data_IF_475457496855
#
_entry.id   IF_475457496855
#
_cell.length_a   1.000
_cell.length_b   1.000
_cell.length_c   1.000
_cell.angle_alpha   90.00
_cell.angle_beta   90.00
_cell.angle_gamma   90.00
#
_symmetry.space_group_name_H-M   'P 1'
#
loop_
_entity.id
_entity.type
_entity.pdbx_description
1 polymer ?
#
# COMPACT_ATOMS: atom_id res chain seq x y z
N UNK A 1 70.64 4.98 0.61
CA UNK A 1 69.88 3.34 1.45
C UNK A 1 68.97 4.02 1.70
N UNK A 2 68.08 4.70 1.07
CA UNK A 2 66.54 5.43 1.47
C UNK A 2 65.60 5.46 0.68
N UNK A 3 65.44 4.35 0.07
CA UNK A 3 64.30 4.53 -0.78
C UNK A 3 63.30 2.94 -0.76
N UNK A 4 64.20 1.89 0.02
CA UNK A 4 63.29 0.65 0.69
C UNK A 4 62.18 0.84 1.47
N UNK A 5 62.20 2.17 2.24
CA UNK A 5 61.12 1.73 3.31
C UNK A 5 59.84 2.60 2.93
N UNK A 6 59.63 3.02 1.36
CA UNK A 6 58.57 3.91 1.10
C UNK A 6 57.87 2.68 0.15
N UNK A 7 57.62 1.72 -0.29
CA UNK A 7 57.09 0.83 -0.84
C UNK A 7 56.45 0.04 -0.17
N UNK A 8 57.10 -0.80 1.36
CA UNK A 8 56.78 -0.99 2.17
C UNK A 8 55.24 -0.75 3.29
N UNK A 9 55.28 0.92 2.92
CA UNK A 9 54.24 1.29 3.74
C UNK A 9 52.62 1.55 2.62
N UNK A 10 53.69 2.36 1.76
CA UNK A 10 52.33 2.39 0.28
C UNK A 10 50.88 1.37 0.20
N UNK A 11 51.41 0.11 0.74
CA UNK A 11 49.97 -0.27 0.43
C UNK A 11 49.24 -0.97 1.88
N UNK A 12 50.04 -0.53 3.14
CA UNK A 12 49.29 0.06 4.56
C UNK A 12 48.51 1.11 4.12
N UNK A 13 48.73 2.58 3.10
CA UNK A 13 47.80 3.43 3.12
C UNK A 13 46.67 3.19 2.48
N UNK A 14 46.71 2.07 1.34
CA UNK A 14 46.02 1.86 0.75
C UNK A 14 44.89 0.80 1.09
N UNK A 15 45.45 -0.10 2.18
CA UNK A 15 44.79 -0.96 3.26
C UNK A 15 43.84 0.02 3.97
N UNK A 16 44.59 1.06 4.43
CA UNK A 16 43.93 1.92 5.30
C UNK A 16 42.48 2.38 4.88
N UNK A 17 42.69 3.06 3.94
CA UNK A 17 41.58 3.54 3.41
C UNK A 17 40.18 2.65 3.46
N UNK A 18 40.80 1.68 2.29
CA UNK A 18 39.98 0.51 2.00
C UNK A 18 39.16 -0.24 3.47
N UNK A 19 39.88 -0.50 4.59
CA UNK A 19 39.08 -0.71 5.57
C UNK A 19 38.41 0.26 6.49
N UNK A 20 38.45 1.87 6.00
CA UNK A 20 37.99 2.49 6.34
C UNK A 20 36.81 2.95 5.73
N UNK A 21 36.83 2.93 4.59
CA UNK A 21 35.53 2.43 3.22
C UNK A 21 34.46 1.79 3.96
N UNK A 22 35.07 0.53 3.82
CA UNK A 22 34.63 -0.76 4.41
C UNK A 22 33.67 -0.52 5.73
N UNK A 23 34.29 -0.03 6.78
CA UNK A 23 33.59 -0.07 8.02
C UNK A 23 32.42 0.90 7.78
N UNK A 24 32.54 2.28 7.36
CA UNK A 24 31.83 3.22 7.41
C UNK A 24 30.41 2.40 6.00
N UNK A 25 30.80 2.22 5.36
CA UNK A 25 29.68 1.37 4.14
C UNK A 25 28.85 0.28 4.90
N UNK A 26 29.86 -0.56 5.65
CA UNK A 26 28.95 -2.20 7.02
C UNK A 26 28.16 -1.40 7.74
N UNK A 27 28.37 -0.06 8.78
CA UNK A 27 27.49 0.73 9.83
C UNK A 27 26.40 1.83 9.22
N UNK A 28 26.73 1.91 7.59
CA UNK A 28 25.58 2.47 7.05
C UNK A 28 24.47 1.65 6.62
N UNK A 29 25.11 0.75 5.91
CA UNK A 29 23.98 -0.74 5.67
C UNK A 29 23.36 -1.55 7.00
N UNK A 30 24.17 -1.30 7.92
CA UNK A 30 23.59 -1.72 9.62
C UNK A 30 22.24 -0.65 9.28
N UNK A 31 22.77 0.49 9.73
CA UNK A 31 22.11 1.04 9.92
C UNK A 31 20.50 1.35 9.32
N UNK A 32 20.89 1.54 7.94
CA UNK A 32 19.58 1.48 7.28
C UNK A 32 18.46 0.28 7.46
N UNK A 33 19.15 -1.06 7.45
CA UNK A 33 18.76 -1.89 7.49
C UNK A 33 17.93 -1.76 9.10
N UNK A 34 18.56 -1.26 10.16
CA UNK A 34 17.77 -1.17 11.46
C UNK A 34 16.65 -0.30 11.54
N UNK A 35 16.78 0.36 10.66
CA UNK A 35 15.72 1.50 9.96
C UNK A 35 14.51 0.80 9.31
N UNK A 36 14.97 0.26 8.31
CA UNK A 36 13.53 -0.48 7.65
C UNK A 36 13.34 -1.24 8.31
N UNK A 37 14.02 -2.25 8.83
CA UNK A 37 12.65 -3.24 9.87
C UNK A 37 11.76 -2.23 11.29
N UNK A 38 12.31 -0.63 11.57
CA UNK A 38 11.37 -0.86 12.45
C UNK A 38 10.20 0.07 11.82
N UNK A 39 10.44 0.40 10.80
CA UNK A 39 9.33 1.10 10.01
C UNK A 39 8.43 -0.20 9.05
N UNK A 40 8.64 -0.97 9.12
CA UNK A 40 8.02 -2.34 8.61
C UNK A 40 7.43 -2.93 9.89
N UNK A 41 7.63 -2.64 11.49
CA UNK A 41 6.96 -2.70 12.17
C UNK A 41 5.66 -2.13 12.63
N UNK A 42 5.77 -0.75 12.42
CA UNK A 42 5.33 0.44 12.71
C UNK A 42 3.96 -0.12 11.46
N UNK A 43 4.32 -0.16 9.95
CA UNK A 43 3.14 -0.70 9.36
C UNK A 43 2.65 -1.76 9.82
N UNK A 44 3.11 -2.50 9.91
CA UNK A 44 2.32 -4.03 10.70
C UNK A 44 1.46 -3.73 11.16
N UNK A 45 1.85 -3.13 12.62
CA UNK A 45 0.65 -2.73 13.34
C UNK A 45 -0.38 -1.84 12.97
N UNK A 46 -0.25 -0.58 12.25
CA UNK A 46 -1.21 0.11 11.60
C UNK A 46 -2.22 -0.84 10.68
N UNK A 47 -1.49 -1.44 9.89
CA UNK A 47 -2.42 -2.44 8.92
C UNK A 47 -3.23 -3.48 10.13
N UNK A 48 -2.69 -3.92 11.01
CA UNK A 48 -3.14 -4.91 12.12
C UNK A 48 -4.67 -4.42 12.24
N UNK A 49 -4.56 -3.43 12.80
CA UNK A 49 -5.66 -2.17 13.73
C UNK A 49 -6.53 -1.91 13.22
N UNK A 50 -7.16 -1.55 11.58
CA UNK A 50 -8.19 -1.10 11.25
C UNK A 50 -8.96 -2.23 11.16
N UNK A 51 -9.90 -1.98 11.53
CA UNK A 51 -11.25 -2.79 11.65
C UNK A 51 -12.15 -2.19 11.10
N UNK A 52 -13.41 -3.26 10.01
CA UNK A 52 -14.39 -2.60 9.89
C UNK A 52 -15.79 -2.96 10.47
N UNK A 53 -16.78 -2.45 9.81
CA UNK A 53 -18.22 -3.48 10.35
C UNK A 53 -18.54 -3.86 9.27
N UNK A 54 -18.93 -5.31 9.70
CA UNK A 54 -19.90 -5.66 8.63
C UNK A 54 -21.20 -6.50 9.36
N UNK A 55 -21.72 -7.31 8.67
CA UNK A 55 -23.16 -7.73 8.86
C UNK A 55 -22.94 -9.21 8.54
N UNK A 56 -22.77 -10.24 9.16
CA UNK A 56 -22.66 -11.26 8.93
C UNK A 56 -23.84 -12.20 9.69
N UNK A 57 -24.97 -13.34 9.07
CA UNK A 57 -25.83 -13.54 9.98
C UNK A 57 -26.85 -13.21 10.43
N UNK A 58 -26.84 -11.72 10.53
CA UNK A 58 -27.95 -10.79 10.71
C UNK A 58 -27.13 -10.03 11.55
N UNK A 59 -26.08 -10.25 12.52
CA UNK A 59 -25.31 -9.31 13.41
C UNK A 59 -24.06 -8.82 12.63
N UNK A 60 -24.18 -7.55 13.45
CA UNK A 60 -23.24 -6.56 13.11
C UNK A 60 -21.99 -6.95 13.95
N UNK A 61 -20.62 -7.40 13.60
CA UNK A 61 -19.12 -7.23 13.98
C UNK A 61 -18.44 -6.62 13.56
N UNK A 62 -17.21 -6.04 14.27
CA UNK A 62 -15.89 -5.64 13.46
C UNK A 62 -15.20 -6.67 13.52
N UNK A 63 -14.21 -6.75 12.07
CA UNK A 63 -13.30 -7.75 11.49
C UNK A 63 -12.20 -6.76 11.24
N UNK A 64 -11.37 -7.54 10.92
CA UNK A 64 -10.04 -6.76 10.37
C UNK A 64 -10.21 -6.73 8.74
N UNK A 65 -9.90 -5.79 8.47
CA UNK A 65 -10.21 -4.99 7.18
C UNK A 65 -9.72 -6.62 6.29
N UNK A 66 -8.56 -7.14 6.51
CA UNK A 66 -7.98 -8.10 5.78
C UNK A 66 -8.54 -9.68 5.60
N UNK A 67 -9.74 -9.62 6.64
CA UNK A 67 -11.06 -10.79 6.51
C UNK A 67 -11.80 -10.52 5.74
N UNK A 68 -12.06 -9.46 5.12
CA UNK A 68 -13.27 -8.98 4.43
C UNK A 68 -13.77 -9.54 2.90
N UNK A 69 -14.47 -10.44 2.88
CA UNK A 69 -14.60 -10.95 1.49
C UNK A 69 -15.59 -10.80 0.29
N UNK A 70 -15.77 -10.75 -0.39
CA UNK A 70 -17.11 -10.77 -1.57
C UNK A 70 -18.15 -11.33 -0.71
N UNK A 71 -19.28 -10.63 -1.18
CA UNK A 71 -20.46 -11.14 -0.60
C UNK A 71 -20.35 -10.73 1.09
N UNK A 72 -20.01 -10.46 1.89
CA UNK A 72 -20.09 -9.26 2.65
C UNK A 72 -21.09 -8.37 2.88
N UNK A 73 -21.64 -7.56 3.58
CA UNK A 73 -22.27 -6.68 3.69
C UNK A 73 -21.68 -5.82 4.52
N UNK A 74 -21.19 -4.89 4.32
CA UNK A 74 -20.08 -3.65 5.19
C UNK A 74 -20.69 -2.91 5.24
N UNK A 75 -21.02 -2.02 6.58
CA UNK A 75 -21.78 -1.04 7.39
C UNK A 75 -21.03 -0.09 6.85
N UNK A 76 -21.36 1.43 5.70
CA UNK A 76 -20.46 2.16 5.93
C UNK A 76 -21.46 3.46 7.07
N UNK A 77 -19.93 3.95 7.19
CA UNK A 77 -20.44 5.67 7.73
C UNK A 77 -19.22 6.73 7.57
N UNK A 78 -20.07 8.46 7.75
CA UNK A 78 -19.07 9.10 7.94
C UNK A 78 -17.86 8.73 8.38
N UNK A 79 -16.72 9.25 7.53
CA UNK A 79 -15.20 8.94 8.47
C UNK A 79 -14.29 7.69 8.11
N UNK A 80 -15.27 7.00 7.66
CA UNK A 80 -14.45 5.43 6.77
C UNK A 80 -14.22 5.57 5.63
N UNK A 81 -12.89 4.78 5.56
CA UNK A 81 -12.10 4.70 4.44
C UNK A 81 -12.44 3.58 3.87
N UNK A 82 -13.00 2.88 2.56
CA UNK A 82 -13.44 2.23 1.75
C UNK A 82 -12.67 0.74 1.84
N UNK A 83 -12.61 0.12 1.92
CA UNK A 83 -11.61 -1.19 2.08
C UNK A 83 -11.53 -1.87 1.10
N UNK A 84 -12.62 -2.02 0.24
CA UNK A 84 -13.40 -2.21 -0.51
C UNK A 84 -14.09 -2.36 -1.76
N UNK A 85 -13.97 -2.46 -3.14
CA UNK A 85 -15.30 -2.32 -3.95
C UNK A 85 -16.36 -3.14 -3.20
N UNK A 86 -18.00 -2.41 -4.08
CA UNK A 86 -19.36 -2.91 -3.58
C UNK A 86 -19.92 -1.88 -4.10
N UNK A 87 -21.53 -2.91 -4.08
CA UNK A 87 -22.67 -2.40 -3.99
C UNK A 87 -23.75 -1.76 -3.29
N UNK A 88 -23.96 -0.43 -3.48
CA UNK A 88 -25.13 0.24 -2.37
C UNK A 88 -26.43 -0.52 -2.19
N UNK A 89 -26.60 -0.77 -0.94
CA UNK A 89 -27.86 -1.70 -1.47
C UNK A 89 -28.54 -1.07 -0.07
N UNK A 90 -28.21 0.07 0.76
CA UNK A 90 -28.64 0.63 1.31
C UNK A 90 -28.35 2.38 1.58
N UNK A 91 -28.85 3.30 1.53
CA UNK A 91 -28.04 4.37 2.01
C UNK A 91 -28.68 5.65 2.33
N UNK A 92 -28.50 6.97 3.43
CA UNK A 92 -29.17 7.72 3.80
C UNK A 92 -28.01 9.08 3.43
N UNK A 93 -28.37 9.65 2.54
CA UNK A 93 -27.26 10.73 2.31
C UNK A 93 -26.13 10.39 2.05
N UNK A 94 -25.54 9.33 1.64
CA UNK A 94 -24.43 8.89 1.71
C UNK A 94 -23.61 10.09 0.16
N UNK A 95 -22.63 10.59 0.88
CA UNK A 95 -21.39 11.30 0.17
C UNK A 95 -20.39 10.95 0.12
N UNK A 96 -19.61 10.57 -0.96
CA UNK A 96 -17.97 10.41 -0.77
C UNK A 96 -17.13 11.07 -1.72
N UNK A 97 -15.77 11.09 -0.93
CA UNK A 97 -14.85 11.92 -1.73
C UNK A 97 -14.14 10.70 -2.71
N UNK A 98 -14.02 10.89 -4.25
CA UNK A 98 -13.62 10.09 -4.97
C UNK A 98 -12.04 10.64 -5.31
N UNK A 99 -11.49 11.85 -5.07
CA UNK A 99 -10.70 12.65 -5.76
C UNK A 99 -9.39 11.53 -5.80
N UNK A 100 -9.25 11.06 -4.56
CA UNK A 100 -7.86 9.92 -4.36
C UNK A 100 -8.26 9.21 -6.06
N UNK A 101 -9.27 8.82 -6.38
CA UNK A 101 -9.21 7.57 -8.07
C UNK A 101 -9.18 9.11 -9.26
N UNK A 102 -10.31 9.82 -9.05
CA UNK A 102 -10.79 10.60 -10.21
C UNK A 102 -9.97 11.75 -10.42
N UNK A 103 -9.40 12.57 -9.17
CA UNK A 103 -8.76 13.99 -9.35
C UNK A 103 -9.85 14.52 -9.01
N UNK A 104 -11.21 14.41 -9.23
CA UNK A 104 -11.80 15.33 -8.87
C UNK A 104 -12.80 15.86 -7.28
N UNK A 105 -11.92 17.10 -6.62
CA UNK A 105 -12.50 17.12 -5.47
C UNK A 105 -14.02 17.87 -4.95
N UNK A 106 -14.84 17.46 -5.68
CA UNK A 106 -16.45 17.70 -5.68
C UNK A 106 -16.70 16.27 -4.82
N UNK A 107 -17.41 16.34 -3.89
CA UNK A 107 -18.37 15.00 -2.72
C UNK A 107 -19.39 14.42 -4.35
N UNK A 108 -19.52 13.15 -4.06
CA UNK A 108 -20.33 12.77 -5.27
C UNK A 108 -21.31 12.01 -4.05
N UNK A 109 -22.30 12.04 -4.80
CA UNK A 109 -23.36 11.34 -4.24
C UNK A 109 -24.39 10.13 -4.38
N UNK A 110 -23.96 8.82 -3.22
CA UNK A 110 -24.30 7.96 -4.16
C UNK A 110 -25.68 7.22 -3.65
N UNK A 111 -26.38 7.07 -4.45
CA UNK A 111 -27.64 6.23 -4.39
C UNK A 111 -28.01 4.97 -5.01
N UNK A 112 -29.29 4.32 -4.51
CA UNK A 112 -29.30 2.77 -5.32
C UNK A 112 -29.73 2.77 -7.09
N UNK A 113 -29.85 4.07 -6.97
CA UNK A 113 -30.51 3.81 -8.25
C UNK A 113 -30.13 4.82 -9.57
N UNK A 114 -28.90 5.90 -9.10
CA UNK A 114 -28.05 6.51 -10.11
C UNK A 114 -26.73 6.37 -10.13
N UNK A 115 -26.25 5.90 -9.08
CA UNK A 115 -24.63 5.56 -8.69
C UNK A 115 -24.55 4.89 -7.28
N UNK A 116 -24.64 3.69 -7.50
CA UNK A 116 -24.77 2.42 -6.62
C UNK A 116 -23.39 2.31 -6.18
N UNK A 117 -22.42 2.52 -6.69
CA UNK A 117 -21.21 1.91 -7.33
C UNK A 117 -20.05 2.75 -5.78
N UNK A 118 -19.28 1.83 -4.57
CA UNK A 118 -18.79 2.99 -3.93
C UNK A 118 -17.46 1.89 -4.00
N UNK A 119 -16.70 2.59 -4.01
CA UNK A 119 -15.04 2.57 -4.38
C UNK A 119 -14.11 1.91 -3.34
N UNK A 120 -13.09 1.54 -3.36
CA UNK A 120 -11.87 0.93 -2.38
C UNK A 120 -10.97 2.65 -2.45
N UNK A 121 -10.71 2.52 -1.24
CA UNK A 121 -9.58 4.01 -1.05
C UNK A 121 -10.03 5.35 -1.08
N UNK A 122 -11.65 5.51 -1.27
CA UNK A 122 -12.42 6.56 -1.25
C UNK A 122 -13.15 6.91 0.67
N UNK A 123 -13.13 8.32 0.38
CA UNK A 123 -13.92 8.45 1.63
C UNK A 123 -15.31 8.85 2.03
N UNK A 124 -15.72 8.04 3.35
CA UNK A 124 -16.88 8.78 3.03
C UNK A 124 -17.44 10.55 3.95
N UNK A 125 -17.98 10.98 3.32
CA UNK A 125 -17.56 12.45 3.69
C UNK A 125 -19.05 13.24 4.33
N UNK A 126 -20.21 11.99 3.59
CA UNK A 126 -21.43 12.25 4.49
C UNK A 126 -22.24 11.21 5.10
N UNK A 127 -23.08 11.06 5.65
CA UNK A 127 -24.08 10.30 5.65
C UNK A 127 -23.71 8.87 5.94
N UNK A 128 -24.75 7.96 5.88
CA UNK A 128 -24.32 6.30 6.10
C UNK A 128 -25.10 5.10 5.00
N UNK A 129 -24.43 3.90 4.99
CA UNK A 129 -24.94 2.86 4.08
C UNK A 129 -24.88 1.78 4.46
N UNK A 130 -24.86 0.74 3.84
CA UNK A 130 -24.59 -0.74 3.53
C UNK A 130 -24.51 -1.04 2.55
N UNK A 131 -23.16 -1.88 1.57
CA UNK A 131 -22.70 -2.05 0.92
C UNK A 131 -22.65 -3.62 0.58
N UNK A 132 -22.90 -4.08 -0.17
CA UNK A 132 -22.33 -5.58 -0.72
C UNK A 132 -21.20 -5.55 -1.47
N UNK A 133 -19.98 -6.12 -0.39
CA UNK A 133 -18.35 -6.29 -1.33
C UNK A 133 -18.78 -6.94 -2.37
N UNK A 134 -18.06 -6.46 -3.58
CA UNK A 134 -17.76 -6.75 -4.76
C UNK A 134 -16.33 -7.26 -5.24
N UNK A 135 -15.45 -6.50 -4.88
CA UNK A 135 -14.10 -6.67 -4.96
C UNK A 135 -13.29 -6.48 -3.89
N UNK A 136 -12.25 -7.46 -3.73
CA UNK A 136 -11.14 -7.19 -2.49
C UNK A 136 -9.89 -7.12 -2.83
N UNK A 137 -8.72 -6.48 -2.58
CA UNK A 137 -7.29 -6.62 -2.73
C UNK A 137 -7.24 -6.07 -3.70
N UNK A 138 -6.01 -7.20 -4.53
CA UNK A 138 -6.16 -6.68 -6.14
C UNK A 138 -7.01 -6.63 -6.91
N UNK A 139 -7.80 -7.72 -6.83
CA UNK A 139 -9.04 -6.95 -7.57
C UNK A 139 -9.97 -6.11 -7.59
N UNK A 140 -10.09 -5.17 -6.29
CA UNK A 140 -10.74 -3.98 -6.02
C UNK A 140 -10.06 -2.70 -7.26
N UNK A 141 -10.84 -1.67 -7.73
CA UNK A 141 -10.12 -0.93 -8.69
C UNK A 141 -9.15 -0.13 -8.12
N UNK A 142 -8.54 0.13 -6.89
CA UNK A 142 -7.86 0.71 -6.22
C UNK A 142 -6.40 -0.63 -6.19
N UNK A 143 -6.88 -1.77 -6.35
CA UNK A 143 -5.90 -2.75 -6.43
C UNK A 143 -4.90 -2.88 -7.58
N UNK A 144 -6.23 -3.13 -8.35
CA UNK A 144 -5.68 -3.04 -9.83
C UNK A 144 -5.31 -1.94 -10.51
N UNK A 145 -5.49 -0.96 -10.03
CA UNK A 145 -4.19 1.10 -9.90
C UNK A 145 -3.32 0.81 -9.84
N UNK A 146 -3.14 -0.13 -8.69
CA UNK A 146 -1.87 -0.01 -7.96
C UNK A 146 -0.89 -1.15 -8.28
N UNK A 147 -1.69 -2.37 -8.78
CA UNK A 147 -0.98 -3.13 -9.78
C UNK A 147 -0.24 -2.60 -11.08
N UNK A 148 -1.06 -1.78 -12.03
CA UNK A 148 -0.56 -1.27 -12.97
C UNK A 148 0.63 -0.35 -12.61
N UNK A 149 0.73 0.46 -11.75
CA UNK A 149 1.72 1.38 -11.58
C UNK A 149 3.36 0.67 -10.95
N UNK A 150 2.87 -0.54 -9.74
CA UNK A 150 3.78 -1.18 -9.80
C UNK A 150 4.47 -2.11 -10.81
N UNK A 151 3.58 -2.73 -11.78
CA UNK A 151 4.30 -3.34 -13.01
C UNK A 151 5.09 -2.14 -14.11
N UNK A 152 4.38 -1.05 -13.81
CA UNK A 152 5.18 0.02 -14.58
C UNK A 152 6.51 0.09 -13.86
N UNK A 153 7.21 -0.45 -12.97
CA UNK A 153 8.66 -0.19 -12.35
C UNK A 153 9.10 -1.27 -12.52
N UNK A 154 8.67 -2.35 -13.07
CA UNK A 154 9.29 -3.63 -13.04
C UNK A 154 10.06 -3.80 -15.03
N UNK A 155 9.26 -2.53 -15.54
CA UNK A 155 9.74 -3.10 -16.98
C UNK A 155 10.61 -2.26 -17.08
N UNK A 156 11.56 -2.23 -16.73
CA UNK A 156 12.95 -1.22 -17.13
C UNK A 156 14.20 -2.30 -16.99
N UNK A 157 13.81 -3.47 -16.65
CA UNK A 157 14.90 -4.29 -16.54
C UNK A 157 14.73 -5.75 -16.81
N UNK A 158 14.33 -5.71 -18.07
CA UNK A 158 14.47 -7.02 -18.95
C UNK A 158 14.15 -7.27 -20.11
N UNK A 159 15.16 -6.46 -20.99
CA UNK A 159 15.18 -6.88 -22.35
C UNK A 159 16.46 -7.61 -22.82
N UNK A 160 17.36 -8.70 -23.02
CA UNK A 160 16.33 -9.49 -24.28
C UNK A 160 16.92 -10.89 -23.76
N UNK A 161 15.64 -11.89 -23.45
CA UNK A 161 16.60 -12.86 -23.71
C UNK A 161 14.81 -13.86 -24.49
N UNK A 162 15.30 -14.28 -25.68
CA UNK A 162 14.85 -15.17 -26.91
C UNK A 162 13.60 -15.19 -27.68
N UNK A 163 13.99 -14.50 -28.84
CA UNK A 163 13.69 -15.19 -30.09
C UNK A 163 13.74 -14.91 -31.17
N UNK A 164 14.88 -15.38 -32.02
CA UNK A 164 15.05 -16.11 -33.53
C UNK A 164 15.70 -16.68 -34.18
N UNK A 165 15.03 -18.18 -34.71
CA UNK A 165 15.47 -19.05 -35.54
C UNK A 165 17.04 -19.50 -35.44
#
# INVERSE_FOLDING_TARGET
>A
VEEEGDAETGWIEGAAILLSVACVVLVTAFNDWSKEKQFRGLQSRIEQEQKFTIVRSGQVIQIKVSEIVVGDIAQVKYGDLLPADGVLIQGNDLKIDESSLTGESDHVKKTTDKDPMLLSGTHVMEGSGKMVVTAVGVNSQTGIIFKLLGASEDNEGSGDDKKEK
#
